data_IF_477496852687
#
_entry.id   IF_477496852687
#
_cell.length_a   1.000
_cell.length_b   1.000
_cell.length_c   1.000
_cell.angle_alpha   90.00
_cell.angle_beta   90.00
_cell.angle_gamma   90.00
#
_symmetry.space_group_name_H-M   'P 1'
#
loop_
_entity.id
_entity.type
_entity.pdbx_description
1 polymer ?
#
# COMPACT_ATOMS: atom_id res chain seq x y z
N UNK A 1 37.49 6.23 9.38
CA UNK A 1 36.29 7.08 10.25
C UNK A 1 34.56 6.11 9.69
N UNK A 2 34.59 4.88 10.19
CA UNK A 2 33.57 4.47 9.82
C UNK A 2 32.68 3.79 10.85
N UNK A 3 33.23 3.32 11.86
CA UNK A 3 32.89 3.06 13.15
C UNK A 3 31.82 3.75 14.07
N UNK A 4 32.29 4.98 14.05
CA UNK A 4 31.34 5.92 14.47
C UNK A 4 29.76 5.95 13.86
N UNK A 5 29.76 5.78 12.58
CA UNK A 5 28.64 5.45 12.29
C UNK A 5 27.41 4.63 12.06
N UNK A 6 27.56 3.52 12.88
CA UNK A 6 27.36 2.36 13.53
C UNK A 6 26.52 2.78 14.71
N UNK A 7 27.53 3.28 15.61
CA UNK A 7 26.89 3.41 17.05
C UNK A 7 26.05 4.62 17.45
N UNK A 8 26.12 5.72 16.38
CA UNK A 8 25.17 6.84 16.18
C UNK A 8 24.09 5.94 15.82
N UNK A 9 23.62 5.25 15.06
CA UNK A 9 22.43 4.92 14.13
C UNK A 9 21.51 4.17 15.15
N UNK A 10 22.28 3.18 15.74
CA UNK A 10 21.63 2.01 17.25
C UNK A 10 21.18 3.60 17.76
N UNK A 11 21.29 4.32 18.31
CA UNK A 11 20.87 4.97 19.32
C UNK A 11 19.65 6.13 18.90
N UNK A 12 19.48 6.35 17.60
CA UNK A 12 19.11 7.07 17.18
C UNK A 12 17.25 6.20 16.89
N UNK A 13 17.80 5.37 16.14
CA UNK A 13 16.53 4.39 15.63
C UNK A 13 15.50 3.70 17.11
N UNK A 14 16.88 3.19 18.50
CA UNK A 14 16.27 3.31 20.13
C UNK A 14 15.34 4.28 20.24
N UNK A 15 15.67 5.35 20.26
CA UNK A 15 14.95 7.13 20.62
C UNK A 15 13.55 7.03 19.47
N UNK A 16 13.77 6.56 18.19
CA UNK A 16 12.65 6.55 17.41
C UNK A 16 11.73 5.78 17.83
N UNK A 17 11.98 4.56 18.29
CA UNK A 17 11.06 3.37 18.49
C UNK A 17 10.31 3.71 20.17
N UNK A 18 11.10 3.98 20.84
CA UNK A 18 10.38 4.85 22.02
C UNK A 18 9.45 5.83 21.97
N UNK A 19 9.62 6.67 20.57
CA UNK A 19 9.01 7.55 20.56
C UNK A 19 7.25 7.51 19.69
N UNK A 20 7.69 6.48 18.65
CA UNK A 20 6.08 5.58 18.41
C UNK A 20 5.55 4.86 18.92
N UNK A 21 6.32 3.95 20.23
CA UNK A 21 5.28 3.39 21.00
C UNK A 21 4.44 4.29 22.21
N UNK A 22 5.38 5.35 22.41
CA UNK A 22 4.54 6.54 23.32
C UNK A 22 3.53 6.68 22.59
N UNK A 23 4.05 7.56 21.04
CA UNK A 23 2.92 7.92 20.88
C UNK A 23 1.80 7.14 20.20
N UNK A 24 1.97 6.12 20.06
CA UNK A 24 0.81 4.84 19.52
C UNK A 24 0.08 4.52 21.20
N UNK A 25 0.27 4.18 21.96
CA UNK A 25 -0.25 4.69 23.63
C UNK A 25 -1.06 5.63 23.88
N UNK A 26 -0.55 6.64 23.85
CA UNK A 26 -1.34 7.91 23.71
C UNK A 26 -2.78 8.00 23.08
N UNK A 27 -2.12 7.64 21.76
CA UNK A 27 -3.31 7.44 20.78
C UNK A 27 -4.31 6.62 21.18
N UNK A 28 -4.24 5.23 21.53
CA UNK A 28 -5.02 4.39 22.02
C UNK A 28 -5.63 5.24 23.49
N UNK A 29 -5.05 5.44 24.28
CA UNK A 29 -5.86 6.26 25.41
C UNK A 29 -6.16 7.33 25.48
N UNK A 30 -6.30 8.23 24.38
CA UNK A 30 -6.94 9.16 24.12
C UNK A 30 -8.17 8.73 23.32
N UNK A 31 -8.37 7.77 22.35
CA UNK A 31 -9.39 7.01 21.99
C UNK A 31 -10.18 6.26 22.88
N UNK A 32 -9.52 5.45 23.66
CA UNK A 32 -10.31 5.14 24.49
C UNK A 32 -11.18 6.02 25.05
N UNK A 33 -11.33 7.65 25.73
CA UNK A 33 -12.01 8.52 26.11
C UNK A 33 -12.73 9.02 24.98
N UNK A 34 -13.31 8.67 24.22
CA UNK A 34 -13.83 8.98 23.01
C UNK A 34 -15.35 8.11 22.64
N UNK A 35 -15.92 8.39 21.58
CA UNK A 35 -16.78 7.16 21.06
C UNK A 35 -16.11 6.78 20.46
N UNK A 36 -16.10 5.61 19.37
CA UNK A 36 -15.81 4.55 18.74
C UNK A 36 -15.92 5.59 17.20
N UNK A 37 -16.83 6.23 16.91
CA UNK A 37 -17.38 6.80 15.59
C UNK A 37 -15.83 8.39 15.73
N UNK A 38 -15.38 8.55 17.33
CA UNK A 38 -14.51 9.68 16.75
C UNK A 38 -13.55 8.91 16.73
N UNK A 39 -12.93 8.50 16.98
CA UNK A 39 -11.69 7.29 16.90
C UNK A 39 -10.36 8.50 16.03
N UNK A 40 -9.69 8.86 16.50
CA UNK A 40 -8.65 9.53 15.44
C UNK A 40 -7.44 9.37 15.51
N UNK A 41 -6.60 8.72 14.16
CA UNK A 41 -5.47 8.13 13.95
C UNK A 41 -4.52 9.01 13.34
N UNK A 42 -2.90 9.41 13.51
CA UNK A 42 -1.96 10.31 12.91
C UNK A 42 -1.53 9.16 11.71
N UNK A 43 -1.13 10.26 10.87
CA UNK A 43 -0.50 9.24 9.67
C UNK A 43 0.96 8.06 10.02
N UNK A 44 1.46 8.16 11.20
CA UNK A 44 2.33 6.98 11.47
C UNK A 44 1.88 5.80 11.82
N UNK A 45 0.67 5.60 12.92
CA UNK A 45 -0.33 5.33 13.23
C UNK A 45 -0.97 4.50 11.92
N UNK A 46 -1.50 5.07 10.82
CA UNK A 46 -2.03 4.90 9.74
C UNK A 46 -1.14 4.22 8.99
N UNK A 47 -0.26 4.21 8.77
CA UNK A 47 1.15 3.46 8.24
C UNK A 47 1.26 2.46 8.80
N UNK A 48 1.78 2.20 9.81
CA UNK A 48 1.84 0.91 10.85
C UNK A 48 0.83 0.03 10.14
N UNK A 49 -0.46 0.73 10.48
CA UNK A 49 -1.79 0.10 10.53
C UNK A 49 -1.73 -0.99 9.02
N UNK A 50 -1.37 -0.44 8.17
CA UNK A 50 -1.56 -0.95 6.56
C UNK A 50 -0.49 -1.45 6.28
N UNK A 51 0.95 -1.26 7.20
CA UNK A 51 2.08 -2.51 7.08
C UNK A 51 1.58 -3.52 7.88
N UNK A 52 0.99 -3.03 8.94
CA UNK A 52 0.36 -4.81 9.75
C UNK A 52 -0.42 -5.34 8.84
N UNK A 53 -1.61 -4.73 7.82
CA UNK A 53 -2.34 -5.35 7.13
C UNK A 53 -1.86 -6.14 5.76
N UNK A 54 -1.00 -5.41 5.24
CA UNK A 54 -0.49 -6.15 3.71
C UNK A 54 0.43 -7.15 4.50
N UNK A 55 1.50 -7.21 5.39
CA UNK A 55 2.02 -8.00 6.08
C UNK A 55 1.39 -9.36 6.43
N UNK A 56 0.66 -8.79 7.40
CA UNK A 56 0.08 -9.98 8.40
C UNK A 56 -1.27 -10.06 7.47
N UNK A 57 -1.81 -9.57 6.87
CA UNK A 57 -3.15 -10.21 6.39
C UNK A 57 -4.49 -9.81 7.24
N UNK A 58 -5.15 -9.92 6.41
CA UNK A 58 -6.79 -9.41 6.90
C UNK A 58 -7.09 -10.32 8.59
N UNK A 59 -7.35 -11.32 8.84
CA UNK A 59 -7.30 -12.38 9.72
C UNK A 59 -6.50 -11.34 10.99
N UNK A 60 -5.01 -11.70 10.70
CA UNK A 60 -4.40 -10.94 11.93
C UNK A 60 -4.79 -9.33 12.18
N UNK A 61 -5.11 -8.45 11.30
CA UNK A 61 -5.47 -7.37 11.43
C UNK A 61 -6.52 -7.07 12.60
N UNK A 62 -7.68 -7.82 12.14
CA UNK A 62 -8.77 -7.88 12.88
C UNK A 62 -8.55 -8.15 13.91
N UNK A 63 -8.23 -9.42 14.19
CA UNK A 63 -7.81 -10.16 15.51
C UNK A 63 -7.10 -8.88 16.47
N UNK A 64 -5.65 -8.26 15.77
CA UNK A 64 -5.39 -7.22 16.59
C UNK A 64 -6.31 -6.31 17.21
N UNK A 65 -6.78 -5.60 16.11
CA UNK A 65 -7.98 -4.54 16.21
C UNK A 65 -9.01 -4.89 16.93
N UNK A 66 -9.53 -6.11 17.49
CA UNK A 66 -10.62 -6.32 17.83
C UNK A 66 -10.37 -6.72 19.67
N UNK A 67 -8.81 -7.08 19.98
CA UNK A 67 -8.22 -7.30 20.77
C UNK A 67 -7.67 -5.55 22.03
N UNK A 68 -7.05 -5.18 21.22
CA UNK A 68 -6.85 -3.97 21.71
C UNK A 68 -7.58 -2.74 20.79
N UNK A 69 -8.82 -1.83 21.51
CA UNK A 69 -9.81 -1.66 21.05
C UNK A 69 -8.84 -0.06 21.31
N UNK A 70 -9.73 1.04 19.99
CA UNK A 70 -9.04 2.14 19.96
C UNK A 70 -7.50 2.44 18.99
N UNK A 71 -6.41 1.35 19.23
CA UNK A 71 -5.43 1.05 18.70
C UNK A 71 -5.03 1.09 17.03
N UNK A 72 -6.19 0.85 16.44
CA UNK A 72 -5.84 0.35 14.82
C UNK A 72 -7.26 0.82 14.00
N UNK A 73 -7.12 1.52 13.30
CA UNK A 73 -8.01 2.12 11.97
C UNK A 73 -9.18 0.82 11.67
N UNK A 74 -10.34 0.99 11.19
CA UNK A 74 -11.40 -0.10 10.80
C UNK A 74 -10.69 0.11 9.11
N UNK A 75 -11.02 -1.11 8.27
CA UNK A 75 -10.97 -1.65 7.34
C UNK A 75 -11.04 -0.53 6.45
N UNK A 76 -12.61 -0.19 6.19
CA UNK A 76 -12.85 0.74 5.34
C UNK A 76 -12.20 1.69 5.41
N UNK A 77 -11.40 2.57 6.84
CA UNK A 77 -10.37 3.52 6.28
C UNK A 77 -9.33 2.94 5.62
N UNK A 78 -8.58 1.84 6.33
CA UNK A 78 -7.65 1.52 4.88
C UNK A 78 -7.41 0.81 3.62
N UNK A 79 -9.08 0.85 3.46
CA UNK A 79 -9.25 0.45 1.85
C UNK A 79 -9.00 1.77 1.63
N UNK A 80 -9.90 2.43 2.30
CA UNK A 80 -9.86 4.13 1.51
C UNK A 80 -8.71 4.36 1.06
N UNK A 81 -8.03 4.32 2.22
CA UNK A 81 -6.26 4.91 2.00
C UNK A 81 -5.57 4.14 0.44
N UNK A 82 -5.90 2.68 0.36
CA UNK A 82 -5.17 1.78 -0.31
C UNK A 82 -5.64 2.57 -1.64
N UNK A 83 -7.41 3.09 -1.69
CA UNK A 83 -7.79 3.04 -3.14
C UNK A 83 -7.76 4.92 -3.28
N UNK A 84 -7.33 5.50 -2.75
CA UNK A 84 -6.78 6.87 -2.90
C UNK A 84 -5.35 6.83 -2.88
N UNK A 85 -4.29 6.00 -2.58
CA UNK A 85 -3.22 6.15 -3.16
C UNK A 85 -2.76 5.68 -4.20
N UNK A 86 -2.10 6.78 -4.76
CA UNK A 86 -1.68 6.90 -6.42
C UNK A 86 -0.24 5.26 -6.66
N UNK A 87 -0.44 4.09 -5.54
CA UNK A 87 -0.01 3.22 -5.67
C UNK A 87 -0.73 2.14 -6.47
N UNK A 88 -1.99 1.95 -6.60
CA UNK A 88 -2.80 1.29 -7.31
C UNK A 88 -2.28 1.21 -8.70
N UNK A 89 -2.08 0.04 -9.13
CA UNK A 89 -1.47 -0.92 -10.77
C UNK A 89 -2.72 -0.53 -11.19
N UNK A 90 -2.56 -0.16 -12.61
CA UNK A 90 -3.24 -0.60 -13.46
C UNK A 90 -2.72 -1.20 -14.69
N UNK A 91 -3.98 -2.14 -15.48
CA UNK A 91 -3.31 -2.94 -16.23
C UNK A 91 -2.54 -2.56 -17.85
N UNK A 92 -1.80 -2.63 -18.32
CA UNK A 92 -0.78 -1.93 -19.00
C UNK A 92 -0.16 -0.68 -18.73
N UNK A 93 -0.03 -0.07 -17.25
CA UNK A 93 0.31 1.05 -16.48
C UNK A 93 1.88 0.55 -16.11
N UNK A 94 2.81 1.36 -16.87
CA UNK A 94 3.90 1.87 -16.22
C UNK A 94 4.22 2.61 -15.75
N UNK A 95 4.52 2.79 -14.30
CA UNK A 95 5.38 3.97 -13.43
C UNK A 95 6.88 4.09 -13.67
N UNK A 96 7.03 4.52 -14.56
CA UNK A 96 8.65 5.05 -14.98
C UNK A 96 8.70 6.17 -13.91
N UNK A 97 8.33 6.88 -14.25
CA UNK A 97 8.20 8.54 -13.74
C UNK A 97 8.16 8.09 -12.05
N UNK A 98 7.84 7.14 -11.32
CA UNK A 98 8.00 6.76 -10.05
C UNK A 98 9.35 6.05 -9.64
N UNK A 99 8.87 4.96 -10.27
CA UNK A 99 10.84 4.30 -10.83
C UNK A 99 12.07 5.09 -11.04
N UNK A 100 11.86 6.21 -11.65
CA UNK A 100 13.04 7.24 -12.02
C UNK A 100 13.51 8.07 -10.45
N UNK A 101 12.00 8.48 -9.75
CA UNK A 101 11.93 9.40 -8.32
C UNK A 101 12.64 8.22 -7.62
N UNK A 102 12.36 7.15 -7.53
CA UNK A 102 13.15 5.86 -6.67
C UNK A 102 14.61 6.03 -7.06
N UNK A 103 14.96 5.64 -8.06
CA UNK A 103 16.79 6.12 -8.34
C UNK A 103 16.93 7.29 -8.00
N UNK A 104 16.75 8.48 -7.97
CA UNK A 104 17.07 9.37 -8.08
C UNK A 104 17.19 10.19 -6.26
N UNK A 105 16.56 9.23 -5.29
CA UNK A 105 16.27 9.22 -4.15
C UNK A 105 17.82 8.08 -3.61
N UNK A 106 18.37 6.80 -4.30
CA UNK A 106 19.05 5.98 -4.32
C UNK A 106 20.33 6.01 -4.71
N UNK A 107 20.33 7.54 -5.56
CA UNK A 107 21.25 7.91 -6.52
C UNK A 107 21.94 6.19 -7.33
N UNK A 108 20.86 5.09 -7.61
CA UNK A 108 21.11 4.67 -8.62
C UNK A 108 20.93 5.08 -10.03
N UNK A 109 21.63 4.52 -11.08
CA UNK A 109 21.54 5.24 -12.45
C UNK A 109 21.43 3.82 -13.00
N UNK A 110 21.67 2.57 -12.76
CA UNK A 110 20.94 1.51 -13.66
C UNK A 110 20.19 0.35 -13.14
N UNK A 111 19.39 0.03 -13.77
CA UNK A 111 18.37 -1.29 -13.21
C UNK A 111 18.68 -2.16 -14.26
N UNK A 112 18.37 -3.49 -13.64
CA UNK A 112 18.52 -4.78 -14.49
C UNK A 112 16.70 -5.12 -14.57
N UNK A 113 16.36 -5.44 -15.47
CA UNK A 113 14.65 -6.26 -15.61
C UNK A 113 14.75 -7.49 -15.95
N UNK A 114 14.39 -8.50 -15.66
CA UNK A 114 13.81 -9.34 -16.65
C UNK A 114 12.37 -10.19 -16.03
N UNK A 115 11.55 -10.18 -16.85
CA UNK A 115 10.57 -10.87 -17.32
C UNK A 115 10.05 -12.36 -17.17
N UNK A 116 9.30 -12.77 -16.29
CA UNK A 116 8.78 -14.28 -16.18
C UNK A 116 7.40 -14.12 -15.65
N UNK A 117 6.44 -15.07 -16.71
CA UNK A 117 5.05 -15.25 -16.85
C UNK A 117 4.36 -16.30 -15.42
N UNK A 118 3.82 -15.69 -14.54
CA UNK A 118 3.20 -16.68 -13.99
C UNK A 118 1.38 -17.02 -13.85
N UNK A 119 1.63 -18.74 -14.13
CA UNK A 119 -0.14 -18.82 -14.50
C UNK A 119 -1.07 -18.28 -13.94
N UNK A 120 -2.10 -17.34 -14.58
CA UNK A 120 -2.93 -16.88 -13.57
C UNK A 120 -4.77 -17.86 -13.72
N UNK A 121 -5.48 -17.70 -12.42
CA UNK A 121 -6.48 -18.15 -12.79
C UNK A 121 -7.52 -17.66 -13.61
N UNK A 122 -8.33 -17.70 -14.83
CA UNK A 122 -8.65 -16.86 -15.36
C UNK A 122 -10.51 -16.29 -14.68
N UNK A 123 -10.62 -15.58 -14.29
CA UNK A 123 -11.50 -14.98 -13.57
C UNK A 123 -12.09 -13.12 -14.29
N UNK A 124 -12.98 -13.29 -14.91
CA UNK A 124 -13.49 -12.00 -15.60
C UNK A 124 -13.80 -11.14 -14.37
N UNK A 125 -13.89 -9.92 -14.12
CA UNK A 125 -14.42 -8.94 -13.22
C UNK A 125 -14.17 -7.70 -13.94
N UNK A 126 -15.28 -7.36 -13.30
CA UNK A 126 -15.92 -6.06 -13.58
C UNK A 126 -15.48 -4.92 -12.66
N UNK A 127 -14.25 -3.67 -12.96
CA UNK A 127 -13.84 -2.42 -12.54
C UNK A 127 -14.88 -1.43 -12.60
N UNK A 128 -15.34 -0.90 -11.10
CA UNK A 128 -16.42 -0.04 -11.54
C UNK A 128 -15.93 1.68 -11.67
N UNK A 129 -14.62 1.22 -11.23
CA UNK A 129 -13.67 2.59 -10.99
C UNK A 129 -13.23 2.91 -12.54
N UNK A 130 -13.09 2.34 -13.04
CA UNK A 130 -12.77 2.73 -14.42
C UNK A 130 -13.69 2.20 -15.96
N UNK A 131 -14.68 1.38 -15.14
CA UNK A 131 -16.02 0.93 -15.74
C UNK A 131 -15.55 -0.08 -17.06
N UNK A 132 -14.28 -0.58 -16.93
CA UNK A 132 -13.76 -2.04 -17.33
C UNK A 132 -14.04 -3.23 -17.32
N UNK A 133 -13.78 -4.14 -17.93
CA UNK A 133 -13.48 -5.80 -17.89
C UNK A 133 -12.37 -5.92 -17.41
N UNK A 134 -11.77 -6.87 -17.04
CA UNK A 134 -10.99 -7.63 -16.74
C UNK A 134 -10.39 -8.76 -16.36
N UNK A 135 -9.43 -9.45 -17.01
CA UNK A 135 -9.21 -10.64 -16.69
C UNK A 135 -9.34 -11.61 -17.99
N UNK A 136 -9.54 -10.76 -19.46
CA UNK A 136 -9.70 -11.17 -20.56
C UNK A 136 -7.82 -10.76 -20.72
N UNK A 137 -7.11 -11.75 -22.37
CA UNK A 137 -6.12 -11.31 -22.73
C UNK A 137 -6.48 -10.18 -23.27
N UNK A 138 -5.46 -8.21 -23.23
CA UNK A 138 -5.73 -7.53 -23.89
C UNK A 138 -4.61 -7.51 -24.93
N UNK A 139 -5.21 -6.76 -26.08
CA UNK A 139 -4.63 -6.98 -27.51
C UNK A 139 -3.19 -5.88 -26.64
N UNK A 140 -2.38 -6.45 -27.61
CA UNK A 140 -0.50 -6.03 -27.60
C UNK A 140 -0.25 -5.01 -28.27
N UNK A 141 0.16 -4.00 -28.32
CA UNK A 141 0.84 -2.90 -28.79
C UNK A 141 2.32 -2.63 -28.48
N UNK A 142 3.19 -3.32 -29.56
CA UNK A 142 4.54 -3.39 -29.33
C UNK A 142 5.07 -4.34 -28.26
N UNK A 143 4.17 -5.41 -27.90
CA UNK A 143 4.09 -6.08 -26.70
C UNK A 143 4.00 -5.86 -25.17
N UNK A 144 3.24 -4.52 -25.14
CA UNK A 144 2.52 -4.23 -24.01
C UNK A 144 1.28 -3.94 -24.13
N UNK A 145 0.07 -4.70 -23.39
CA UNK A 145 -1.22 -4.44 -22.79
C UNK A 145 -1.63 -3.36 -23.23
N UNK A 146 -2.60 -3.41 -23.76
CA UNK A 146 -3.68 -2.32 -24.01
C UNK A 146 -4.41 -1.62 -22.80
N UNK A 147 -3.78 -0.51 -22.27
CA UNK A 147 -4.73 -0.15 -21.24
C UNK A 147 -6.27 0.03 -21.19
N UNK A 148 -7.03 -0.64 -20.61
CA UNK A 148 -8.37 -0.11 -20.48
C UNK A 148 -8.99 -0.76 -21.68
N UNK A 149 -8.92 -1.76 -22.23
CA UNK A 149 -9.24 -2.19 -23.68
C UNK A 149 -10.60 -2.32 -23.53
N UNK A 150 -11.19 -3.14 -22.67
CA UNK A 150 -12.72 -3.78 -22.86
C UNK A 150 -13.14 -2.77 -21.65
N UNK A 151 -13.66 -1.79 -22.45
CA UNK A 151 -14.63 -0.72 -21.81
C UNK A 151 -15.89 -1.54 -21.96
N UNK A 152 -16.87 -1.01 -20.88
CA UNK A 152 -18.25 -1.37 -20.93
C UNK A 152 -18.76 -0.51 -21.93
N UNK A 153 -18.56 0.50 -22.12
CA UNK A 153 -19.59 1.39 -23.08
C UNK A 153 -19.40 1.65 -24.55
N UNK A 154 -17.98 0.74 -24.57
CA UNK A 154 -17.79 0.60 -26.34
C UNK A 154 -18.65 -0.86 -26.67
N UNK A 155 -19.47 -1.21 -27.70
CA UNK A 155 -19.86 -2.57 -28.09
C UNK A 155 -19.81 -2.57 -29.54
N UNK A 156 -18.22 -1.83 -29.63
CA UNK A 156 -17.85 -2.19 -31.45
C UNK A 156 -17.10 -3.92 -30.75
N UNK A 157 -17.90 -4.42 -31.99
CA UNK A 157 -17.34 -6.10 -31.99
C UNK A 157 -16.28 -5.96 -32.72
#
# INVERSE_FOLDING_TARGET
MIFMNLFNNENEADENKDKFLNYFIDTITDNLTKSKNNFRYSNSIKNFALSLYILGGKLTYEFLRLNLPGSLPHLSLLNSSISSSDSRISEGEFKFDQLQKHFDSLNVHYAFGSEDCTGIVKRIKYDSTTNTFTGFPSLLDRGVPIKSYYQTDSFDA
#
